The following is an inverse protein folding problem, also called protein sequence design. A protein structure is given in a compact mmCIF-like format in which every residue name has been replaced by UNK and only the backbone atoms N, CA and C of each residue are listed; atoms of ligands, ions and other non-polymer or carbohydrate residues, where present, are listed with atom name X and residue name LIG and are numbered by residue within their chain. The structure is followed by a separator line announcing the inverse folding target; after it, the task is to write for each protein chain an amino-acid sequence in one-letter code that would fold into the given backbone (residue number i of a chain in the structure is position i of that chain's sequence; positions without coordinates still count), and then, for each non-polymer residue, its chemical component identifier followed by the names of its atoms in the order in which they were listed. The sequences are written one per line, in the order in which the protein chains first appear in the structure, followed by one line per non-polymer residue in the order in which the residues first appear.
data_IF_341517123692
#
_entry.id   IF_341517123692
#
_cell.length_a   1.000
_cell.length_b   1.000
_cell.length_c   1.000
_cell.angle_alpha   90.00
_cell.angle_beta   90.00
_cell.angle_gamma   90.00
#
_symmetry.space_group_name_H-M   'P 1'
#
loop_
_entity.id
_entity.type
_entity.pdbx_description
1 polymer ?
#
# COMPACT_ATOMS: atom_id res chain seq x y z
N UNK A 1 1.18 11.93 17.79
CA UNK A 1 0.88 11.84 16.72
C UNK A 1 0.60 10.14 16.14
N UNK A 2 0.01 10.19 14.92
CA UNK A 2 -0.69 8.66 14.58
C UNK A 2 1.28 8.27 13.80
N UNK A 3 1.13 6.99 13.85
CA UNK A 3 2.13 5.67 13.56
C UNK A 3 1.56 5.20 12.56
N UNK A 4 2.77 4.49 11.38
CA UNK A 4 2.76 3.97 10.79
C UNK A 4 3.92 2.64 10.73
N UNK A 5 3.97 1.22 11.24
CA UNK A 5 4.67 0.65 10.75
C UNK A 5 4.53 -0.21 9.87
N UNK A 6 5.60 -0.26 8.95
CA UNK A 6 6.03 -1.30 7.76
C UNK A 6 6.78 -2.12 8.22
N UNK A 7 6.47 -3.26 7.88
CA UNK A 7 7.11 -4.96 7.96
C UNK A 7 6.87 -4.91 6.29
N UNK A 8 8.25 -5.26 5.94
CA UNK A 8 8.88 -5.77 4.78
C UNK A 8 8.74 -7.18 4.64
N UNK A 9 8.19 -7.53 3.26
CA UNK A 9 8.12 -9.24 3.01
C UNK A 9 8.89 -9.25 2.19
N UNK A 10 8.81 -9.00 1.02
CA UNK A 10 9.32 -9.17 -0.09
C UNK A 10 9.47 -8.29 -1.10
N UNK A 11 10.77 -8.47 -1.83
CA UNK A 11 11.20 -7.76 -2.57
C UNK A 11 11.52 -8.43 -4.01
N UNK A 12 11.14 -7.59 -5.27
CA UNK A 12 11.27 -8.53 -6.38
C UNK A 12 12.10 -7.08 -7.59
N UNK A 13 13.29 -7.62 -8.09
CA UNK A 13 13.89 -6.27 -8.78
C UNK A 13 13.82 -7.01 -10.28
N UNK A 14 13.40 -6.15 -11.55
CA UNK A 14 13.83 -6.20 -12.36
C UNK A 14 14.17 -4.99 -13.29
N UNK A 15 15.52 -5.45 -13.82
CA UNK A 15 16.63 -3.87 -14.02
C UNK A 15 16.68 -3.18 -13.92
N UNK A 16 15.86 -1.57 -14.20
CA UNK A 16 15.53 -0.63 -13.47
C UNK A 16 14.42 -0.53 -12.31
N UNK A 17 13.45 -1.60 -12.14
CA UNK A 17 12.60 -1.42 -11.13
C UNK A 17 12.48 -2.52 -10.19
N UNK A 18 12.12 -1.71 -8.95
CA UNK A 18 11.92 -2.43 -7.57
C UNK A 18 10.75 -2.44 -7.11
N UNK A 19 10.01 -3.57 -6.90
CA UNK A 19 8.82 -4.41 -6.69
C UNK A 19 8.78 -4.39 -4.94
N UNK A 20 8.33 -3.65 -3.92
CA UNK A 20 8.68 -3.58 -2.64
C UNK A 20 7.51 -4.16 -1.91
N UNK A 21 7.62 -5.41 -1.83
CA UNK A 21 5.55 -5.62 -0.79
C UNK A 21 5.89 -5.78 0.70
N UNK A 22 5.01 -5.24 1.29
CA UNK A 22 4.54 -5.52 2.91
C UNK A 22 3.42 -5.57 3.33
N UNK A 23 3.40 -5.40 4.87
CA UNK A 23 2.40 -5.28 5.68
C UNK A 23 2.49 -4.00 6.35
N UNK A 24 1.15 -3.37 6.83
CA UNK A 24 1.57 -2.40 7.88
C UNK A 24 0.34 -2.47 8.57
N UNK A 25 0.96 -2.06 9.89
CA UNK A 25 -0.28 -1.64 11.03
C UNK A 25 0.05 -0.13 11.24
N UNK A 26 -1.30 0.44 11.61
CA UNK A 26 -1.20 2.06 12.01
C UNK A 26 -1.98 2.55 13.44
N UNK A 27 -1.31 3.02 14.08
CA UNK A 27 -2.14 3.19 15.69
C UNK A 27 -2.43 4.59 15.73
N UNK A 28 -3.53 4.69 15.98
CA UNK A 28 -3.32 6.15 17.16
C UNK A 28 -2.79 6.95 17.87
N UNK A 29 -2.91 7.97 18.43
CA UNK A 29 -2.13 8.90 19.91
C UNK A 29 -2.38 7.72 21.58
N UNK A 30 -3.11 7.01 21.14
CA UNK A 30 -3.43 5.94 22.36
C UNK A 30 -2.70 4.65 22.12
N UNK A 31 -2.23 4.95 21.00
CA UNK A 31 -1.74 3.18 20.42
C UNK A 31 -2.94 2.14 20.24
N UNK A 32 -4.09 2.66 19.65
CA UNK A 32 -4.93 1.96 19.47
C UNK A 32 -4.59 1.34 18.05
N UNK A 33 -4.95 0.27 17.65
CA UNK A 33 -4.65 -0.08 15.98
C UNK A 33 -5.92 0.54 15.44
N UNK A 34 -6.07 1.64 14.35
CA UNK A 34 -6.96 1.80 13.59
C UNK A 34 -6.96 1.70 12.19
N UNK A 35 -5.89 0.47 11.74
CA UNK A 35 -5.95 -0.29 10.18
C UNK A 35 -4.56 -0.92 10.11
N UNK A 36 -4.60 -2.40 9.64
CA UNK A 36 -3.93 -3.19 9.44
C UNK A 36 -4.11 -3.26 7.88
N UNK A 37 -2.90 -3.52 6.84
CA UNK A 37 -3.12 -3.88 5.93
C UNK A 37 -1.91 -4.51 5.03
N UNK A 38 -1.68 -4.21 3.64
CA UNK A 38 -0.75 -4.30 2.89
C UNK A 38 -1.01 -3.34 1.98
N UNK A 39 1.06 -3.76 1.73
CA UNK A 39 1.39 -2.36 0.75
C UNK A 39 2.14 -3.20 -0.36
N UNK A 40 2.12 -2.06 -1.64
CA UNK A 40 3.14 -2.52 -3.11
C UNK A 40 3.65 -0.91 -3.17
N UNK A 41 5.22 -0.52 -2.90
CA UNK A 41 5.78 0.30 -3.48
C UNK A 41 7.02 -0.07 -4.61
N UNK A 42 6.61 0.52 -5.72
CA UNK A 42 7.31 0.60 -7.15
C UNK A 42 8.29 2.03 -7.42
N UNK A 43 9.39 1.15 -7.04
CA UNK A 43 10.93 2.71 -7.41
C UNK A 43 10.94 1.90 -8.54
N UNK A 44 11.73 3.00 -9.34
CA UNK A 44 12.21 3.21 -10.84
C UNK A 44 13.31 3.75 -10.31
N UNK A 45 15.21 3.52 -10.93
CA UNK A 45 16.26 4.01 -11.15
C UNK A 45 16.82 4.98 -11.48
N UNK A 46 16.82 6.04 -11.35
CA UNK A 46 17.18 7.44 -11.93
C UNK A 46 18.57 7.73 -11.33
N UNK A 47 19.42 7.52 -12.47
CA UNK A 47 20.83 7.35 -12.66
C UNK A 47 21.43 6.29 -11.04
N UNK A 48 21.96 6.81 -10.07
CA UNK A 48 22.41 6.13 -9.40
C UNK A 48 21.30 6.10 -8.06
N UNK A 49 20.32 6.98 -8.22
CA UNK A 49 19.18 6.53 -7.01
C UNK A 49 17.89 5.94 -7.47
N UNK A 50 17.40 5.34 -6.53
CA UNK A 50 15.59 4.61 -6.45
C UNK A 50 15.12 6.09 -6.41
N UNK A 51 14.27 5.81 -6.71
CA UNK A 51 12.84 6.70 -6.58
C UNK A 51 11.84 6.27 -6.54
N UNK A 52 10.58 6.41 -5.07
CA UNK A 52 9.52 6.30 -5.47
C UNK A 52 8.42 6.19 -6.54
N UNK A 53 8.46 5.11 -7.43
CA UNK A 53 7.04 6.12 -8.53
C UNK A 53 5.93 5.83 -8.13
N UNK A 54 5.64 4.91 -7.29
CA UNK A 54 4.33 4.55 -7.13
C UNK A 54 4.19 3.68 -5.86
N UNK A 55 2.98 4.43 -4.91
CA UNK A 55 2.98 3.11 -3.44
C UNK A 55 1.42 3.18 -3.75
N UNK A 56 0.60 2.03 -3.09
CA UNK A 56 -0.38 1.50 -3.13
C UNK A 56 -0.65 0.81 -1.82
N UNK A 57 -1.58 1.17 -0.79
CA UNK A 57 -2.38 0.74 0.18
C UNK A 57 -3.14 -0.04 0.58
N UNK A 58 -3.47 -0.72 0.84
CA UNK A 58 -5.13 -1.77 0.93
C UNK A 58 -5.26 -1.91 2.12
N UNK A 59 -6.66 -1.51 2.86
CA UNK A 59 -6.89 -2.15 4.38
C UNK A 59 -6.95 -3.78 3.98
N UNK A 60 -6.88 -4.27 5.19
CA UNK A 60 -7.15 -5.76 5.49
C UNK A 60 -7.87 -5.45 6.97
N UNK A 61 -8.71 -4.68 7.54
CA UNK A 61 -9.42 -4.84 8.37
C UNK A 61 -11.21 -4.96 7.84
N UNK A 62 -11.87 -5.88 8.33
CA UNK A 62 -13.03 -5.89 8.11
C UNK A 62 -13.60 -4.84 7.85
N UNK A 63 -14.62 -4.73 6.85
CA UNK A 63 -15.19 -3.38 6.23
C UNK A 63 -16.53 -3.59 7.05
N UNK A 64 -17.65 -3.40 7.48
CA UNK A 64 -19.57 -3.55 7.59
C UNK A 64 -19.92 -3.01 6.62
N UNK A 65 -20.98 -3.64 5.88
CA UNK A 65 -21.70 -3.03 4.96
C UNK A 65 -20.99 -2.41 4.25
N UNK A 66 -22.72 -2.06 2.87
CA UNK A 66 -21.92 -2.42 1.28
C UNK A 66 -21.20 -1.36 0.71
N UNK A 67 -19.63 -1.74 -0.08
CA UNK A 67 -18.64 -0.74 -0.45
C UNK A 67 -19.39 0.18 -1.52
N UNK A 68 -19.60 1.01 -1.64
CA UNK A 68 -19.77 2.17 -2.42
C UNK A 68 -18.84 2.14 -3.34
N UNK A 69 -18.77 1.82 -4.29
CA UNK A 69 -17.98 1.58 -5.63
C UNK A 69 -18.03 2.84 -6.15
N UNK A 70 -17.10 3.57 -6.06
CA UNK A 70 -16.49 5.07 -7.22
C UNK A 70 -16.84 4.85 -8.48
N UNK A 71 -17.53 5.86 -8.87
CA UNK A 71 -17.70 5.68 -10.82
C UNK A 71 -16.45 5.07 -11.51
N UNK A 72 -15.26 5.34 -11.10
CA UNK A 72 -14.25 5.26 -12.11
C UNK A 72 -13.86 4.07 -11.84
N UNK A 73 -14.22 3.27 -10.64
CA UNK A 73 -14.19 1.74 -10.51
C UNK A 73 -15.16 1.26 -11.50
N UNK A 74 -16.36 1.35 -11.77
CA UNK A 74 -17.03 1.03 -12.55
C UNK A 74 -16.37 0.56 -13.97
N UNK A 75 -16.13 -1.12 -14.77
CA UNK A 75 -15.90 -1.44 -15.80
C UNK A 75 -17.17 -1.50 -16.47
N UNK A 76 -16.64 -0.74 -18.15
CA UNK A 76 -17.55 -0.41 -19.00
C UNK A 76 -18.21 -2.26 -19.39
N UNK A 77 -19.55 -2.14 -19.43
CA UNK A 77 -20.32 -3.38 -19.52
C UNK A 77 -19.55 -3.65 -21.34
N UNK A 78 -19.50 -4.74 -22.15
CA UNK A 78 -18.59 -4.66 -22.95
C UNK A 78 -20.45 -5.39 -23.68
#
# INVERSE_FOLDING_TARGET
MHNIELQFIDLEQSGDKIIARGKYVMNNKQNEIIDIGKFIAIYKKEGTKWRLQTDMFNTSMETRSPIEVPDYLNLPKN
#
